data_IF_635069958324
#
_entry.id   IF_635069958324
#
_cell.length_a   1.000
_cell.length_b   1.000
_cell.length_c   1.000
_cell.angle_alpha   90.00
_cell.angle_beta   90.00
_cell.angle_gamma   90.00
#
_symmetry.space_group_name_H-M   'P 1'
#
loop_
_entity.id
_entity.type
_entity.pdbx_description
1 polymer ?
#
# COMPACT_ATOMS: atom_id res chain seq x y z
N UNK A 1 -3.67 9.01 8.67
CA UNK A 1 -3.07 9.52 8.04
C UNK A 1 -3.77 8.92 6.30
N UNK A 2 -4.32 8.47 5.40
CA UNK A 2 -5.66 8.45 4.29
C UNK A 2 -6.44 9.17 5.03
N UNK A 3 -6.78 9.72 5.95
CA UNK A 3 -8.01 10.64 6.36
C UNK A 3 -7.73 11.87 4.94
N UNK A 4 -6.68 12.02 4.45
CA UNK A 4 -6.68 12.86 3.87
C UNK A 4 -6.87 12.87 2.20
N UNK A 5 -7.20 11.49 1.65
CA UNK A 5 -7.43 11.17 0.66
C UNK A 5 -9.09 10.71 0.89
N UNK A 6 -9.80 10.53 2.19
CA UNK A 6 -10.96 10.61 2.63
C UNK A 6 -12.04 11.31 2.76
N UNK A 7 -11.40 12.77 2.67
CA UNK A 7 -12.35 14.17 3.06
C UNK A 7 -12.29 14.94 1.78
N UNK A 8 -12.28 14.19 0.60
CA UNK A 8 -13.03 14.81 -0.78
C UNK A 8 -14.03 14.52 -0.83
N UNK A 9 -15.01 13.25 -0.02
CA UNK A 9 -16.40 12.82 -0.27
C UNK A 9 -17.53 13.75 0.33
N UNK A 10 -17.24 15.07 0.22
CA UNK A 10 -18.52 15.41 1.30
C UNK A 10 -18.50 17.11 0.49
N UNK A 11 -19.15 17.44 -0.64
CA UNK A 11 -19.82 18.04 -0.72
C UNK A 11 -20.83 17.53 -1.17
N UNK A 12 -22.24 18.46 -0.39
CA UNK A 12 -23.54 17.35 -1.07
C UNK A 12 -24.00 17.82 -2.85
N UNK A 13 -23.80 16.46 -3.33
CA UNK A 13 -24.58 16.75 -4.86
C UNK A 13 -25.97 15.36 -4.87
N UNK A 14 -26.97 16.21 -4.24
CA UNK A 14 -28.26 15.57 -4.54
C UNK A 14 -28.29 13.76 -4.66
N UNK A 15 -29.63 13.32 -3.60
CA UNK A 15 -29.92 11.71 -3.93
C UNK A 15 -30.41 11.29 -5.16
N UNK A 16 -29.44 10.37 -4.69
CA UNK A 16 -30.10 9.41 -5.96
C UNK A 16 -29.72 7.90 -5.11
N UNK A 17 -30.65 7.03 -4.84
CA UNK A 17 -31.55 5.54 -4.18
C UNK A 17 -29.97 4.51 -4.52
N UNK A 18 -30.05 4.15 -3.31
CA UNK A 18 -28.89 2.86 -2.80
C UNK A 18 -29.47 1.86 -3.56
N UNK A 19 -28.00 0.97 -4.57
CA UNK A 19 -28.08 -0.40 -4.90
C UNK A 19 -26.65 -1.09 -4.25
N UNK A 20 -26.67 -2.04 -3.23
CA UNK A 20 -26.22 -2.13 -2.49
C UNK A 20 -24.76 -3.12 -3.08
N UNK A 21 -23.81 -2.96 -2.57
CA UNK A 21 -22.26 -3.69 -2.39
C UNK A 21 -21.23 -2.92 -2.00
N UNK A 22 -20.72 -2.14 -1.26
CA UNK A 22 -20.18 -1.63 -0.83
C UNK A 22 -18.49 -2.10 -1.81
N UNK A 23 -18.08 -1.19 -2.83
CA UNK A 23 -17.58 -1.38 -3.82
C UNK A 23 -15.54 -0.83 -3.07
N UNK A 24 -15.28 -2.24 -2.66
CA UNK A 24 -13.96 -1.69 -1.69
C UNK A 24 -12.89 -1.53 -2.93
N UNK A 25 -11.64 -0.90 -2.40
CA UNK A 25 -10.98 -0.40 -3.87
C UNK A 25 -9.35 -1.11 -2.78
N UNK A 26 -8.39 -1.18 -3.98
CA UNK A 26 -7.29 -1.14 -3.99
C UNK A 26 -6.62 -0.09 -4.90
N UNK A 27 -5.85 0.81 -3.94
CA UNK A 27 -5.11 2.19 -4.18
C UNK A 27 -3.96 1.64 -4.82
N UNK A 28 -2.99 0.85 -4.26
CA UNK A 28 -1.77 0.68 -5.00
C UNK A 28 -1.13 -0.75 -4.53
N UNK A 29 -0.02 -1.21 -5.14
CA UNK A 29 1.32 -2.11 -5.07
C UNK A 29 2.18 -2.06 -5.04
N UNK A 30 3.52 -2.30 -4.30
CA UNK A 30 4.55 -2.20 -5.04
C UNK A 30 4.94 -3.33 -4.39
N UNK A 31 6.45 -3.35 -5.22
CA UNK A 31 7.27 -4.52 -5.33
C UNK A 31 8.19 -4.51 -5.04
N UNK A 32 9.24 -4.52 -3.76
CA UNK A 32 10.06 -4.10 -3.26
C UNK A 32 11.07 -5.07 -2.56
N UNK A 33 12.68 -4.79 -2.48
CA UNK A 33 13.16 -5.29 -1.95
C UNK A 33 13.95 -4.95 -0.87
N UNK A 34 14.00 -5.75 0.42
CA UNK A 34 14.17 -5.48 1.85
C UNK A 34 16.16 -5.54 1.52
N UNK A 35 16.95 -4.68 1.14
CA UNK A 35 18.26 -4.58 1.59
C UNK A 35 18.69 -4.86 3.12
N UNK A 36 19.89 -4.49 3.34
CA UNK A 36 20.14 -4.50 4.75
C UNK A 36 20.12 -3.02 5.13
N UNK A 37 20.16 -1.98 4.43
CA UNK A 37 20.75 -0.67 4.77
C UNK A 37 19.46 0.24 4.34
N UNK A 38 19.07 -0.25 3.50
CA UNK A 38 17.60 0.19 2.51
C UNK A 38 16.95 -0.76 2.00
N UNK A 39 15.54 -0.08 1.98
CA UNK A 39 14.20 -0.88 0.78
C UNK A 39 14.38 -0.20 -0.47
N UNK A 40 14.49 -0.85 -1.67
CA UNK A 40 14.36 -0.25 -2.84
C UNK A 40 13.14 -0.88 -3.41
N UNK A 41 12.26 0.12 -4.25
CA UNK A 41 10.67 -0.20 -4.70
C UNK A 41 11.82 -0.84 -5.87
N UNK A 42 11.02 -2.23 -6.53
CA UNK A 42 11.47 -2.95 -8.07
C UNK A 42 10.37 -2.14 -8.92
N UNK A 43 9.29 -2.25 -8.58
CA UNK A 43 8.36 -1.85 -9.32
C UNK A 43 6.78 -1.76 -8.22
N UNK A 44 5.98 -0.16 -8.63
CA UNK A 44 4.90 -0.06 -8.60
C UNK A 44 3.74 0.07 -9.69
N UNK A 45 2.30 -0.18 -9.52
CA UNK A 45 1.50 0.48 -9.76
C UNK A 45 0.03 1.04 -8.97
N UNK A 46 -0.68 1.96 -9.25
CA UNK A 46 -1.47 2.63 -8.56
C UNK A 46 -3.07 2.93 -8.92
N UNK A 47 -4.37 2.85 -8.93
CA UNK A 47 -4.99 3.33 -8.89
C UNK A 47 -5.98 4.63 -8.30
N UNK A 48 -5.77 5.63 -8.51
CA UNK A 48 -5.91 6.89 -7.41
C UNK A 48 -6.90 7.66 -8.69
N UNK A 49 -7.72 7.16 -9.35
CA UNK A 49 -8.70 7.76 -10.37
C UNK A 49 -9.46 8.65 -9.36
N UNK A 50 -9.81 8.29 -8.07
CA UNK A 50 -10.85 9.08 -7.04
C UNK A 50 -10.41 10.24 -6.87
N UNK A 51 -9.62 10.03 -7.13
CA UNK A 51 -8.49 11.60 -5.85
C UNK A 51 -8.62 12.31 -7.26
N UNK A 52 -8.59 13.84 -6.80
CA UNK A 52 -8.49 15.08 -7.79
C UNK A 52 -7.14 14.85 -8.09
N UNK A 53 -7.10 15.14 -9.59
CA UNK A 53 -5.53 15.03 -10.26
C UNK A 53 -4.96 16.05 -9.81
N UNK A 54 -4.60 16.63 -9.36
CA UNK A 54 -3.70 17.98 -8.85
C UNK A 54 -2.61 16.71 -7.31
N UNK A 55 -3.77 16.07 -6.86
CA UNK A 55 -3.62 15.58 -5.78
C UNK A 55 -2.74 14.35 -5.65
N UNK A 56 -2.96 13.28 -7.09
CA UNK A 56 -2.76 12.09 -7.37
C UNK A 56 -0.84 11.99 -7.06
N UNK A 57 -0.47 12.79 -7.83
CA UNK A 57 1.24 13.02 -7.63
C UNK A 57 2.23 12.56 -6.08
N UNK A 58 0.95 13.38 -4.74
CA UNK A 58 1.60 13.57 -3.34
C UNK A 58 1.26 12.09 -3.04
N UNK A 59 -0.28 12.33 -3.26
CA UNK A 59 -0.88 10.52 -2.85
C UNK A 59 -0.11 9.99 -3.37
N UNK A 60 0.63 9.42 -4.75
CA UNK A 60 1.76 7.99 -4.87
C UNK A 60 2.82 8.27 -4.38
N UNK A 61 3.29 9.59 -4.86
CA UNK A 61 4.98 9.23 -3.05
C UNK A 61 4.47 9.04 -1.75
N UNK A 62 3.22 9.45 -1.10
CA UNK A 62 3.22 8.51 -0.07
C UNK A 62 2.54 7.27 -0.05
N UNK A 63 2.08 6.78 -0.79
CA UNK A 63 2.17 5.44 -0.87
C UNK A 63 3.30 4.97 -1.05
N UNK A 64 4.07 5.24 -1.90
CA UNK A 64 5.81 4.05 -2.03
C UNK A 64 6.74 4.64 -0.84
N UNK A 65 6.23 5.99 0.08
CA UNK A 65 7.46 6.20 0.84
C UNK A 65 6.70 5.47 2.19
N UNK A 66 5.07 5.23 2.87
CA UNK A 66 4.90 4.47 3.15
C UNK A 66 5.25 2.35 3.32
N UNK A 67 4.95 2.49 2.17
CA UNK A 67 5.45 1.15 1.75
C UNK A 67 7.11 0.91 1.56
N UNK A 68 8.09 1.47 1.71
CA UNK A 68 9.38 1.87 1.79
C UNK A 68 9.23 1.51 3.82
N UNK A 69 8.54 2.20 4.47
CA UNK A 69 8.82 2.33 5.96
C UNK A 69 8.49 0.74 6.59
N UNK A 70 7.12 0.78 6.17
CA UNK A 70 6.54 -0.86 6.29
C UNK A 70 7.55 -1.72 5.76
N UNK A 71 7.77 -1.84 4.95
CA UNK A 71 9.04 -3.06 4.71
C UNK A 71 10.31 -3.15 5.61
N UNK A 72 11.19 -2.08 5.37
CA UNK A 72 11.85 -1.64 6.99
C UNK A 72 11.75 -2.08 7.83
N UNK A 73 10.64 -1.85 8.59
CA UNK A 73 10.05 -1.97 9.64
C UNK A 73 9.25 -3.57 10.17
N UNK A 74 9.46 -4.70 8.69
CA UNK A 74 8.63 -6.01 9.06
C UNK A 74 9.70 -6.97 8.64
N UNK A 75 9.70 -7.79 9.22
CA UNK A 75 10.15 -9.08 9.60
C UNK A 75 10.77 -9.76 8.68
N UNK A 76 11.90 -10.34 8.03
CA UNK A 76 12.27 -11.45 7.48
C UNK A 76 10.70 -12.24 7.36
N UNK A 77 10.00 -13.20 6.11
CA UNK A 77 9.40 -14.31 6.03
C UNK A 77 8.18 -13.70 7.25
N UNK A 78 7.63 -13.09 6.66
CA UNK A 78 6.06 -12.08 7.83
C UNK A 78 5.54 -11.51 7.23
N UNK A 79 4.14 -12.18 7.30
CA UNK A 79 2.85 -11.13 6.75
C UNK A 79 2.24 -10.31 7.72
N UNK A 80 2.16 -9.02 7.14
CA UNK A 80 1.29 -7.78 8.47
C UNK A 80 0.27 -6.94 7.70
N UNK A 81 -0.51 -6.70 8.45
CA UNK A 81 -1.07 -6.06 7.69
C UNK A 81 -1.85 -4.30 8.75
N UNK A 82 -1.78 -3.49 8.48
CA UNK A 82 -1.69 -2.45 9.21
C UNK A 82 -2.63 -1.83 9.20
N UNK A 83 -4.01 -1.00 10.03
CA UNK A 83 -4.70 -0.80 9.62
C UNK A 83 -4.40 1.13 9.62
N UNK A 84 -4.63 1.92 9.39
CA UNK A 84 -4.45 3.36 9.49
C UNK A 84 -5.71 4.16 9.08
N UNK A 85 -6.63 4.63 10.07
CA UNK A 85 -7.83 4.75 9.60
C UNK A 85 -8.59 3.81 9.06
N UNK A 86 -9.18 4.55 8.08
CA UNK A 86 -10.01 3.60 6.67
C UNK A 86 -9.76 2.85 5.87
N UNK A 87 -8.16 2.81 5.87
CA UNK A 87 -7.53 1.95 5.07
C UNK A 87 -6.39 0.96 5.99
N UNK A 88 -5.88 0.11 4.54
CA UNK A 88 -5.03 -1.01 5.18
C UNK A 88 -4.02 -1.04 4.38
N UNK A 89 -3.00 -1.60 4.95
CA UNK A 89 -1.75 -2.06 3.91
C UNK A 89 -1.20 -3.21 4.52
N UNK A 90 -1.15 -4.11 3.40
CA UNK A 90 -1.05 -5.69 3.62
C UNK A 90 0.59 -5.42 3.42
N UNK A 91 1.49 -6.46 4.03
CA UNK A 91 2.76 -6.24 3.64
C UNK A 91 2.95 -8.09 3.67
N UNK A 92 3.55 -8.28 3.09
CA UNK A 92 4.16 -9.42 2.98
C UNK A 92 6.37 -9.88 2.62
N UNK A 93 6.91 -9.99 3.64
CA UNK A 93 7.99 -10.34 3.19
C UNK A 93 8.37 -11.18 3.22
N UNK A 94 9.13 -11.93 1.77
CA UNK A 94 9.79 -13.86 1.94
C UNK A 94 10.89 -13.78 2.27
N UNK A 95 11.50 -14.95 2.62
CA UNK A 95 12.83 -15.25 3.14
C UNK A 95 14.10 -14.88 2.09
N UNK A 96 13.90 -14.88 1.00
CA UNK A 96 14.72 -13.94 0.44
C UNK A 96 14.75 -12.51 -0.03
N UNK A 97 14.46 -11.97 0.85
CA UNK A 97 14.30 -10.44 0.88
C UNK A 97 13.37 -9.69 0.01
N UNK A 98 12.58 -10.51 -0.71
CA UNK A 98 11.67 -10.06 -1.96
C UNK A 98 10.50 -9.66 -1.07
N UNK A 99 9.97 -8.31 -1.17
CA UNK A 99 8.71 -8.37 -0.57
C UNK A 99 7.58 -7.30 -1.51
N UNK A 100 6.17 -7.44 -0.94
CA UNK A 100 5.09 -7.05 -1.92
C UNK A 100 4.39 -6.20 -0.60
N UNK A 101 4.13 -4.66 -0.89
CA UNK A 101 3.15 -4.21 0.03
C UNK A 101 1.82 -3.93 -1.09
N UNK A 102 0.59 -3.69 -0.68
CA UNK A 102 -0.73 -3.29 -0.75
C UNK A 102 -1.45 -2.36 0.01
N UNK A 103 -2.62 -1.18 -0.64
CA UNK A 103 -2.56 -0.49 0.01
C UNK A 103 -4.02 -0.36 -0.01
N UNK A 104 -5.48 -0.89 0.61
CA UNK A 104 -6.56 -0.79 0.04
C UNK A 104 -7.59 0.24 1.06
N UNK A 105 -8.86 -0.36 1.08
CA UNK A 105 -9.72 0.13 1.95
C UNK A 105 -9.36 -0.96 3.01
N UNK A 106 -10.13 -0.44 3.89
CA UNK A 106 -9.80 -1.50 5.32
C UNK A 106 -10.80 -2.54 5.49
N UNK A 107 -11.84 -2.61 4.65
CA UNK A 107 -13.24 -3.12 3.98
C UNK A 107 -12.45 -4.86 3.47
N UNK A 108 -11.69 -4.08 2.58
CA UNK A 108 -10.96 -5.09 1.41
C UNK A 108 -10.03 -6.12 2.17
N UNK A 109 -10.33 -7.69 1.70
CA UNK A 109 -10.55 -8.77 2.78
C UNK A 109 -9.11 -9.36 3.03
N UNK A 110 -8.18 -9.53 3.88
CA UNK A 110 -6.77 -9.30 4.06
C UNK A 110 -6.47 -10.84 3.37
N UNK A 111 -7.08 -11.70 3.37
CA UNK A 111 -7.04 -13.33 2.76
C UNK A 111 -6.58 -12.70 1.60
N UNK A 112 -7.76 -11.68 0.10
CA UNK A 112 -7.38 -11.64 -0.85
C UNK A 112 -6.45 -10.92 -0.81
N UNK A 113 -6.32 -9.93 0.12
CA UNK A 113 -4.66 -9.03 -0.52
C UNK A 113 -3.50 -9.77 -0.23
N UNK A 114 -3.42 -10.93 0.73
CA UNK A 114 -2.47 -11.46 0.83
C UNK A 114 -1.58 -12.67 0.14
N UNK A 115 -2.93 -12.98 -0.28
CA UNK A 115 -2.79 -14.28 -1.80
C UNK A 115 -2.21 -13.23 -3.16
N UNK A 116 -3.16 -12.20 -3.57
CA UNK A 116 -2.32 -11.20 -4.39
C UNK A 116 -1.11 -11.04 -4.27
N UNK A 117 -0.84 -10.83 -2.99
CA UNK A 117 0.82 -10.50 -2.66
C UNK A 117 1.93 -11.47 -3.02
N UNK A 118 1.15 -12.63 -2.20
CA UNK A 118 2.10 -13.94 -2.91
C UNK A 118 2.39 -14.33 -4.73
N UNK A 119 0.96 -14.31 -5.26
CA UNK A 119 0.92 -14.69 -6.47
C UNK A 119 1.92 -13.48 -7.63
N UNK A 120 1.88 -12.22 -6.98
CA UNK A 120 2.87 -11.29 -7.64
C UNK A 120 4.05 -11.30 -7.47
N UNK A 121 4.59 -11.45 -5.97
CA UNK A 121 5.87 -11.94 -5.64
C UNK A 121 6.43 -13.02 -6.43
N UNK A 122 5.03 -14.30 -6.67
CA UNK A 122 6.01 -15.41 -7.63
C UNK A 122 6.32 -15.24 -8.72
N UNK A 123 5.04 -14.31 -9.74
CA UNK A 123 5.47 -14.00 -10.64
C UNK A 123 6.69 -12.93 -11.10
N UNK A 124 7.00 -12.14 -10.28
CA UNK A 124 7.92 -11.04 -10.02
C UNK A 124 9.46 -12.27 -10.04
N UNK A 125 9.45 -13.28 -9.51
CA UNK A 125 10.49 -13.92 -9.33
C UNK A 125 10.90 -14.76 -10.03
N UNK A 126 9.78 -14.86 -10.95
CA UNK A 126 9.66 -16.20 -12.31
C UNK A 126 10.66 -14.94 -13.23
N UNK A 127 10.21 -13.69 -13.41
CA UNK A 127 10.85 -13.05 -14.59
C UNK A 127 11.97 -12.09 -14.26
N UNK A 128 12.56 -11.74 -13.20
CA UNK A 128 13.80 -10.94 -12.66
C UNK A 128 14.61 -11.60 -11.32
N UNK A 129 15.50 -12.19 -11.87
CA UNK A 129 16.49 -13.05 -11.34
C UNK A 129 17.07 -12.18 -9.99
N UNK A 130 17.26 -12.93 -8.73
CA UNK A 130 17.16 -12.20 -7.22
C UNK A 130 18.54 -11.56 -7.73
N UNK A 131 19.64 -11.57 -8.46
CA UNK A 131 20.69 -10.83 -8.34
C UNK A 131 20.67 -9.56 -8.96
N UNK A 132 19.79 -8.76 -9.38
CA UNK A 132 19.42 -7.62 -9.67
C UNK A 132 18.81 -6.81 -9.13
N UNK A 133 17.65 -7.50 -8.24
CA UNK A 133 17.04 -7.37 -7.09
C UNK A 133 17.82 -5.78 -6.04
N UNK A 134 18.96 -6.11 -5.86
CA UNK A 134 20.09 -4.92 -5.21
C UNK A 134 20.19 -3.91 -5.39
N UNK A 135 20.10 -4.35 -7.41
CA UNK A 135 21.01 -2.89 -8.10
C UNK A 135 19.97 -2.61 -9.12
N UNK A 136 18.82 -2.65 -9.08
CA UNK A 136 17.81 -2.58 -10.45
C UNK A 136 16.84 -1.01 -10.23
N UNK A 137 16.46 -0.14 -10.79
CA UNK A 137 16.41 1.01 -11.10
C UNK A 137 14.59 0.18 -11.69
N UNK A 138 13.37 0.86 -11.22
CA UNK A 138 12.27 0.61 -11.26
C UNK A 138 11.85 0.65 -12.83
N UNK A 139 12.63 1.64 -13.43
CA UNK A 139 12.21 1.90 -14.61
C UNK A 139 13.30 1.32 -15.65
N UNK A 140 13.84 0.42 -15.18
CA UNK A 140 14.35 -0.92 -16.15
C UNK A 140 13.81 -2.10 -15.59
N UNK A 141 13.24 -2.57 -14.72
CA UNK A 141 12.42 -3.56 -14.54
C UNK A 141 11.79 -4.42 -15.34
N UNK A 142 11.55 -5.54 -16.18
CA UNK A 142 10.41 -5.76 -17.38
C UNK A 142 9.81 -6.48 -16.69
N UNK A 143 9.02 -5.75 -15.68
CA UNK A 143 7.64 -6.35 -15.31
C UNK A 143 6.50 -5.13 -15.48
N UNK A 144 6.01 -5.32 -16.95
CA UNK A 144 4.80 -4.58 -16.94
C UNK A 144 3.37 -5.08 -16.76
N UNK A 145 3.28 -6.32 -15.82
CA UNK A 145 2.01 -6.60 -15.60
C UNK A 145 1.26 -6.39 -14.64
N UNK A 146 2.24 -5.77 -13.46
CA UNK A 146 1.76 -5.28 -12.44
C UNK A 146 0.67 -4.46 -12.61
N UNK A 147 0.33 -3.34 -13.40
CA UNK A 147 -0.67 -2.54 -13.70
C UNK A 147 -2.12 -3.47 -13.82
N UNK A 148 -2.23 -4.18 -14.71
CA UNK A 148 -3.20 -5.12 -15.00
C UNK A 148 -3.86 -6.48 -13.79
N UNK A 149 -2.42 -6.61 -13.31
CA UNK A 149 -2.73 -7.57 -12.53
C UNK A 149 -3.51 -6.47 -11.24
N UNK A 150 -3.40 -5.40 -10.50
CA UNK A 150 -3.79 -4.59 -9.66
C UNK A 150 -5.44 -4.10 -10.30
N UNK A 151 -5.78 -4.32 -11.28
CA UNK A 151 -7.03 -3.80 -12.25
C UNK A 151 -8.08 -5.03 -12.22
N UNK A 152 -7.09 -5.79 -11.75
CA UNK A 152 -7.62 -7.29 -12.11
C UNK A 152 -8.82 -7.80 -10.86
N UNK A 153 -7.81 -7.44 -9.53
CA UNK A 153 -7.65 -8.04 -8.07
C UNK A 153 -8.68 -6.68 -7.30
N UNK A 154 -8.73 -5.77 -8.18
CA UNK A 154 -9.91 -5.16 -7.64
C UNK A 154 -11.30 -5.42 -7.90
N UNK A 155 -11.77 -6.62 -8.11
CA UNK A 155 -13.12 -7.52 -7.82
C UNK A 155 -12.57 -8.75 -6.95
N UNK A 156 -12.50 -8.64 -5.87
CA UNK A 156 -12.48 -10.04 -4.86
C UNK A 156 -12.97 -11.05 -5.52
N UNK A 157 -13.97 -11.02 -6.38
CA UNK A 157 -14.72 -12.50 -6.56
C UNK A 157 -13.80 -12.97 -8.01
N UNK A 158 -13.83 -12.14 -8.82
CA UNK A 158 -12.99 -12.79 -9.92
C UNK A 158 -11.41 -13.23 -9.67
N UNK A 159 -10.85 -12.44 -8.23
CA UNK A 159 -9.89 -12.59 -7.65
C UNK A 159 -9.74 -14.36 -7.34
N UNK A 160 -10.68 -14.39 -6.29
CA UNK A 160 -10.82 -15.90 -5.87
C UNK A 160 -11.00 -16.84 -6.19
N UNK A 161 -11.98 -16.66 -7.96
CA UNK A 161 -11.82 -17.75 -8.78
C UNK A 161 -10.39 -18.19 -9.45
N UNK A 162 -9.27 -17.35 -9.02
CA UNK A 162 -8.24 -17.75 -9.65
C UNK A 162 -7.41 -18.35 -8.40
N UNK A 163 -7.75 -17.88 -7.15
CA UNK A 163 -6.79 -19.23 -5.74
C UNK A 163 -7.80 -19.70 -5.44
N UNK A 164 -8.97 -20.48 -5.69
CA UNK A 164 -9.38 -21.53 -4.95
C UNK A 164 -8.66 -22.98 -5.27
N UNK A 165 -7.96 -22.76 -6.41
CA UNK A 165 -7.07 -23.94 -7.03
C UNK A 165 -5.93 -24.47 -5.63
N UNK A 166 -5.26 -23.07 -4.87
CA UNK A 166 -4.58 -23.28 -3.87
C UNK A 166 -5.19 -23.41 -2.44
N UNK A 167 -5.86 -24.68 -2.49
CA UNK A 167 -6.88 -24.77 -0.78
C UNK A 167 -5.68 -25.45 -0.26
N UNK A 168 -4.13 -25.20 0.04
CA UNK A 168 -2.92 -26.05 1.03
C UNK A 168 -2.66 -24.24 1.69
N UNK A 169 -2.99 -23.40 2.08
CA UNK A 169 -2.65 -22.49 2.57
C UNK A 169 -2.83 -22.65 4.32
N UNK A 170 -1.45 -23.21 4.44
CA UNK A 170 -0.99 -23.22 5.85
C UNK A 170 -1.31 -21.66 6.18
N UNK A 171 -1.82 -21.85 7.21
CA UNK A 171 -2.44 -21.08 8.51
C UNK A 171 -1.51 -20.06 8.68
N UNK A 172 -0.98 -19.11 7.70
CA UNK A 172 0.18 -17.63 8.22
C UNK A 172 -0.24 -16.87 8.89
N UNK A 173 -0.39 -17.18 9.91
CA UNK A 173 -0.27 -16.33 11.22
C UNK A 173 -0.16 -14.36 10.15
N UNK A 174 -1.04 -13.87 10.32
CA UNK A 174 -1.00 -12.18 9.69
C UNK A 174 -0.87 -11.51 10.81
N UNK A 175 -0.33 -10.76 11.25
CA UNK A 175 0.39 -9.65 12.25
C UNK A 175 -0.43 -8.70 11.96
N UNK A 176 -1.78 -8.24 12.92
CA UNK A 176 -2.44 -7.28 12.60
C UNK A 176 -2.03 -6.05 13.74
N UNK A 177 -1.59 -4.90 13.15
CA UNK A 177 -1.62 -3.21 13.79
C UNK A 177 -2.51 -2.97 13.83
N UNK A 178 -2.99 -1.85 14.37
CA UNK A 178 -4.20 -1.00 14.87
C UNK A 178 -3.95 0.55 14.38
N UNK A 179 -2.87 0.99 14.18
CA UNK A 179 -2.45 2.27 13.55
C UNK A 179 -1.31 1.87 13.11
N UNK A 180 -0.49 2.71 11.97
CA UNK A 180 0.75 2.70 11.77
C UNK A 180 1.83 3.01 12.89
N UNK A 181 1.79 3.83 13.63
CA UNK A 181 2.70 4.03 14.99
C UNK A 181 3.70 2.61 15.62
N UNK A 182 2.19 1.60 15.29
CA UNK A 182 2.64 0.37 15.82
C UNK A 182 4.33 -0.56 15.36
N UNK A 183 4.44 0.32 14.48
CA UNK A 183 5.86 -0.61 12.85
C UNK A 183 6.79 0.69 12.99
N UNK A 184 6.42 1.98 13.90
CA UNK A 184 7.92 2.52 14.07
C UNK A 184 8.42 2.85 15.23
N UNK A 185 9.63 3.15 15.54
CA UNK A 185 10.14 2.77 16.87
C UNK A 185 10.08 3.60 17.80
N UNK A 186 10.31 3.27 18.78
CA UNK A 186 10.05 3.89 20.45
C UNK A 186 10.52 5.36 20.18
N UNK A 187 9.73 6.48 20.07
CA UNK A 187 10.26 7.67 20.36
C UNK A 187 10.44 8.32 18.67
N UNK A 188 10.10 7.64 18.10
CA UNK A 188 9.88 8.18 16.25
C UNK A 188 9.21 8.63 16.18
N UNK A 189 8.67 9.63 15.35
CA UNK A 189 7.49 10.22 14.95
C UNK A 189 7.16 10.24 13.17
N UNK A 190 6.28 10.44 12.59
CA UNK A 190 6.17 10.18 10.99
C UNK A 190 6.29 11.61 10.73
N UNK A 191 6.32 12.65 11.66
CA UNK A 191 6.55 13.87 11.21
C UNK A 191 7.93 14.45 10.28
N UNK A 192 8.84 13.46 11.47
CA UNK A 192 9.71 13.99 11.23
C UNK A 192 10.33 13.01 9.45
N UNK A 193 9.83 11.91 9.87
CA UNK A 193 10.42 10.64 8.77
C UNK A 193 9.97 11.49 7.27
N UNK A 194 8.58 11.71 7.16
CA UNK A 194 8.02 12.79 6.45
C UNK A 194 9.20 14.08 6.21
N UNK A 195 9.91 14.41 7.04
CA UNK A 195 10.62 15.80 6.83
C UNK A 195 11.78 15.71 6.63
N UNK A 196 12.22 14.06 6.80
CA UNK A 196 13.55 14.07 6.28
C UNK A 196 13.77 13.13 5.33
N UNK A 197 12.43 12.41 4.66
CA UNK A 197 12.55 11.43 3.30
C UNK A 197 12.93 12.42 2.40
N UNK A 198 13.93 11.99 1.53
CA UNK A 198 14.38 12.52 0.12
C UNK A 198 13.25 11.91 -1.07
N UNK A 199 12.34 10.98 -0.62
CA UNK A 199 11.65 10.34 -1.80
C UNK A 199 10.31 10.78 -1.69
N UNK A 200 10.24 12.00 -0.98
CA UNK A 200 8.85 13.26 -1.10
C UNK A 200 9.50 14.24 -0.95
N UNK A 201 8.62 14.76 -2.59
CA UNK A 201 8.85 16.21 -2.93
C UNK A 201 7.94 16.93 -1.68
N UNK A 202 8.59 18.74 -2.02
CA UNK A 202 8.25 19.80 -1.30
C UNK A 202 6.62 19.58 -1.48
N UNK A 203 6.30 19.58 -2.29
CA UNK A 203 4.87 19.39 -2.24
C UNK A 203 4.03 18.66 -1.97
N UNK A 204 4.50 17.17 -1.90
CA UNK A 204 3.78 16.52 -1.36
C UNK A 204 4.29 16.81 0.51
N UNK A 205 5.36 16.98 0.69
CA UNK A 205 5.53 17.41 2.19
C UNK A 205 4.86 18.25 2.79
N UNK A 206 4.17 19.37 2.08
CA UNK A 206 3.34 20.72 2.29
C UNK A 206 2.00 20.39 2.46
N UNK A 207 1.68 19.06 1.53
CA UNK A 207 0.25 18.02 0.61
C UNK A 207 0.35 17.74 2.67
N UNK A 208 1.32 16.86 3.35
CA UNK A 208 0.99 16.51 4.33
C UNK A 208 0.89 17.04 5.58
N UNK A 209 1.60 18.42 5.68
CA UNK A 209 1.25 19.27 6.77
C UNK A 209 -0.02 19.97 6.60
N UNK A 210 -0.67 20.40 5.32
CA UNK A 210 -1.81 21.00 5.76
C UNK A 210 -2.49 19.97 5.92
N UNK A 211 -2.61 18.64 5.66
CA UNK A 211 -3.68 18.06 5.51
C UNK A 211 -3.71 17.54 6.77
N UNK A 212 -3.00 17.64 7.28
CA UNK A 212 -2.82 17.31 9.04
C UNK A 212 -3.04 18.20 9.49
N UNK A 213 -2.99 19.63 9.64
CA UNK A 213 -3.35 21.04 9.83
C UNK A 213 -4.75 20.68 9.91
N UNK A 214 -5.94 20.72 8.75
CA UNK A 214 -7.39 20.53 8.51
C UNK A 214 -7.97 19.56 9.45
N UNK A 215 -7.17 18.61 9.78
CA UNK A 215 -7.82 17.65 10.19
C UNK A 215 -7.25 17.92 12.10
N UNK A 216 -6.77 18.68 12.58
CA UNK A 216 -6.74 19.05 13.81
C UNK A 216 -7.50 20.17 14.41
N UNK A 217 -8.23 21.23 13.23
CA UNK A 217 -8.94 22.14 13.55
C UNK A 217 -10.96 21.46 13.74
N UNK A 218 -11.07 20.65 13.87
CA UNK A 218 -12.83 20.08 14.41
C UNK A 218 -12.57 19.70 15.89
N UNK A 219 -12.34 20.38 16.49
CA UNK A 219 -12.34 20.24 18.09
C UNK A 219 -13.25 21.14 18.67
N UNK A 220 -14.24 21.98 18.24
CA UNK A 220 -15.30 22.78 19.18
C UNK A 220 -16.31 22.28 17.94
N UNK A 221 -17.26 21.89 18.69
CA UNK A 221 -18.70 21.95 18.75
C UNK A 221 -18.87 20.52 19.66
#
# INVERSE_FOLDING_TARGET
MLRMASELISVPLALEPAVAGTMVKLYGICVLYKGTESTRILKSAYNLQQFGYFQRGSIQEFMAFTSKIITERSNICSKQSIKEQEYMCHVYVRPDNLAAVAISDHEYLYRVAHNMLEKVLEDFAAKVPAHLWPNTEESVVPYTELPATLALWQNPREADALTRVQEEVEETKIILHNAFTAVLERGEKLDDLVSKSENLSSQSKMFYKTAKKTNSCCSFG
#
